data_IF_616976984822
#
_entry.id   IF_616976984822
#
_cell.length_a   1.000
_cell.length_b   1.000
_cell.length_c   1.000
_cell.angle_alpha   90.00
_cell.angle_beta   90.00
_cell.angle_gamma   90.00
#
_symmetry.space_group_name_H-M   'P 1'
#
loop_
_entity.id
_entity.type
_entity.pdbx_description
1 polymer ?
#
# COMPACT_ATOMS: atom_id res chain seq x y z
N UNK A 1 -29.59 -8.97 -0.37
CA UNK A 1 -28.85 -8.32 0.43
C UNK A 1 -27.78 -8.22 -0.45
N UNK A 2 -26.49 -7.58 -0.51
CA UNK A 2 -25.94 -7.23 -1.16
C UNK A 2 -24.84 -8.55 -0.25
N UNK A 3 -24.25 -9.27 -0.41
CA UNK A 3 -22.73 -10.02 -0.42
C UNK A 3 -21.82 -9.43 0.22
N UNK A 4 -21.46 -10.57 1.26
CA UNK A 4 -20.64 -9.59 1.86
C UNK A 4 -19.55 -9.59 1.15
N UNK A 5 -18.68 -8.20 1.05
CA UNK A 5 -17.41 -8.69 0.50
C UNK A 5 -16.26 -9.88 0.48
N UNK A 6 -16.08 -10.60 -0.72
CA UNK A 6 -15.15 -11.37 -0.43
C UNK A 6 -13.65 -12.27 0.24
N UNK A 7 -13.62 -10.69 1.37
CA UNK A 7 -12.65 -11.02 2.71
C UNK A 7 -12.58 -11.82 3.35
N UNK A 8 -10.88 -12.34 3.37
CA UNK A 8 -10.07 -13.49 4.23
C UNK A 8 -9.58 -12.60 4.87
N UNK A 9 -8.67 -13.75 5.72
CA UNK A 9 -7.78 -13.45 6.87
C UNK A 9 -6.17 -13.18 6.00
N UNK A 10 -5.88 -12.43 6.47
CA UNK A 10 -4.52 -12.07 5.65
C UNK A 10 -4.45 -11.23 4.60
N UNK A 11 -5.71 -10.75 3.82
CA UNK A 11 -6.23 -9.90 2.89
C UNK A 11 -5.15 -8.49 3.30
N UNK A 12 -4.81 -7.77 2.35
CA UNK A 12 -4.41 -6.59 2.19
C UNK A 12 -5.29 -5.80 1.66
N UNK A 13 -5.79 -4.62 2.17
CA UNK A 13 -6.37 -3.74 1.90
C UNK A 13 -6.57 -2.36 2.41
N UNK A 14 -6.96 -1.01 1.87
CA UNK A 14 -6.62 0.16 2.04
C UNK A 14 -8.24 1.06 2.21
N UNK A 15 -8.17 1.74 2.91
CA UNK A 15 -9.15 2.52 3.71
C UNK A 15 -8.75 3.92 3.77
N UNK A 16 -9.30 4.82 3.02
CA UNK A 16 -9.06 6.30 3.05
C UNK A 16 -7.58 7.09 2.82
N UNK A 17 -7.11 5.98 1.79
CA UNK A 17 -5.68 6.10 1.85
C UNK A 17 -4.76 5.47 2.44
N UNK A 18 -5.00 4.54 3.65
CA UNK A 18 -4.17 3.87 4.58
C UNK A 18 -4.34 2.46 4.60
N UNK A 19 -3.33 1.37 4.54
CA UNK A 19 -3.05 0.35 4.68
C UNK A 19 -3.26 -0.54 5.69
N UNK A 20 -3.93 -1.95 5.42
CA UNK A 20 -3.76 -2.77 6.56
C UNK A 20 -4.10 -3.83 5.86
N UNK A 21 -3.93 -5.06 7.25
CA UNK A 21 -4.30 -6.42 6.97
C UNK A 21 -5.08 -7.10 7.52
N UNK A 22 -6.12 -7.59 7.04
CA UNK A 22 -7.05 -8.66 7.73
C UNK A 22 -6.99 -9.66 8.95
N UNK A 23 -7.08 -9.12 10.06
CA UNK A 23 -6.85 -10.48 11.38
C UNK A 23 -7.31 -11.32 11.91
N UNK A 24 -9.06 -10.25 11.61
CA UNK A 24 -10.22 -11.07 11.76
C UNK A 24 -11.22 -10.80 10.86
N UNK A 25 -12.44 -12.25 11.01
CA UNK A 25 -14.06 -12.06 10.10
C UNK A 25 -14.81 -12.45 11.67
N UNK A 26 -15.70 -11.78 11.73
CA UNK A 26 -16.61 -12.54 12.57
C UNK A 26 -17.28 -11.33 13.57
N UNK A 27 -18.22 -11.91 14.12
CA UNK A 27 -19.11 -10.92 15.31
C UNK A 27 -18.11 -10.49 16.16
N UNK A 28 -18.58 -9.37 16.74
CA UNK A 28 -17.73 -8.86 17.80
C UNK A 28 -19.23 -8.51 18.83
N UNK A 29 -18.85 -9.01 19.93
CA UNK A 29 -19.59 -8.95 21.71
C UNK A 29 -20.45 -7.32 21.41
N UNK A 30 -21.80 -7.19 21.89
CA UNK A 30 -22.15 -6.49 22.16
C UNK A 30 -22.73 -5.39 20.50
N UNK A 31 -22.34 -5.97 19.31
CA UNK A 31 -22.88 -5.28 18.31
C UNK A 31 -23.05 -6.36 17.29
N UNK A 32 -24.07 -6.19 16.20
CA UNK A 32 -24.59 -6.66 15.60
C UNK A 32 -23.71 -6.95 14.02
N UNK A 33 -23.86 -8.35 13.57
CA UNK A 33 -23.12 -8.50 12.64
C UNK A 33 -22.10 -8.95 12.10
N UNK A 34 -21.39 -9.05 11.30
CA UNK A 34 -20.04 -9.26 10.80
C UNK A 34 -19.02 -8.30 11.01
N UNK A 35 -18.18 -8.01 11.09
CA UNK A 35 -16.51 -7.43 11.38
C UNK A 35 -15.45 -7.57 10.73
N UNK A 36 -14.66 -6.72 10.01
CA UNK A 36 -13.52 -7.05 9.78
C UNK A 36 -12.26 -6.95 10.89
N UNK A 37 -11.99 -7.57 11.35
CA UNK A 37 -10.86 -7.28 12.58
C UNK A 37 -9.70 -6.54 11.67
N UNK A 38 -9.01 -5.61 11.49
CA UNK A 38 -7.74 -4.99 10.60
C UNK A 38 -6.75 -4.60 11.51
N UNK A 39 -5.30 -4.77 10.84
CA UNK A 39 -4.26 -4.30 11.76
C UNK A 39 -3.87 -2.99 10.63
N UNK A 40 -3.74 -1.85 11.19
CA UNK A 40 -2.72 -0.83 10.11
C UNK A 40 -1.15 -1.02 9.70
N UNK A 41 -0.89 -0.43 8.78
CA UNK A 41 0.39 -0.46 8.53
C UNK A 41 1.01 0.49 10.01
N UNK A 42 0.63 1.84 9.46
CA UNK A 42 0.28 2.56 10.22
C UNK A 42 0.10 2.69 11.85
N UNK A 43 0.57 1.94 12.76
CA UNK A 43 0.46 1.50 13.56
C UNK A 43 -0.40 2.72 15.22
N UNK A 44 -0.29 3.65 14.20
CA UNK A 44 -0.80 5.23 15.18
C UNK A 44 -2.47 5.38 14.67
N UNK A 45 -3.13 4.80 13.69
CA UNK A 45 -4.60 4.69 13.19
C UNK A 45 -5.34 4.57 13.63
N UNK A 46 -5.18 3.04 14.52
CA UNK A 46 -6.58 2.29 14.93
C UNK A 46 -6.90 2.82 16.29
N UNK A 47 -7.60 2.04 16.74
CA UNK A 47 -8.33 2.36 18.12
C UNK A 47 -8.08 1.33 19.39
N UNK A 48 -7.47 0.32 18.92
CA UNK A 48 -7.17 -1.06 19.97
C UNK A 48 -6.38 -1.86 18.99
N UNK A 49 -5.79 -3.28 20.17
CA UNK A 49 -4.43 -3.82 19.41
C UNK A 49 -5.68 -5.21 19.13
N UNK A 50 -6.37 -5.16 18.98
CA UNK A 50 -7.26 -6.46 18.65
C UNK A 50 -8.19 -6.92 19.82
N UNK A 51 -8.64 -6.21 21.16
CA UNK A 51 -9.45 -6.60 21.61
C UNK A 51 -10.35 -5.22 22.15
N UNK A 52 -11.57 -5.62 22.22
CA UNK A 52 -12.98 -4.79 22.56
C UNK A 52 -13.48 -5.62 23.53
N UNK A 53 -13.52 -4.52 24.45
CA UNK A 53 -14.75 -4.68 25.64
C UNK A 53 -13.45 -5.88 26.70
N UNK A 54 -13.84 -6.83 26.75
CA UNK A 54 -12.66 -7.73 27.96
C UNK A 54 -12.52 -9.40 27.11
N UNK A 55 -12.58 -9.15 25.64
CA UNK A 55 -12.93 -9.67 24.83
C UNK A 55 -11.24 -9.57 23.54
N UNK A 56 -10.58 -10.46 23.71
CA UNK A 56 -9.28 -10.06 22.39
C UNK A 56 -9.90 -11.12 21.31
N UNK A 57 -9.93 -10.78 20.24
CA UNK A 57 -10.36 -11.28 19.21
C UNK A 57 -9.62 -11.57 17.98
N UNK A 58 -8.34 -10.87 18.15
CA UNK A 58 -6.56 -10.94 17.30
C UNK A 58 -6.14 -10.24 18.00
N UNK A 59 -4.33 -10.96 17.89
CA UNK A 59 -3.01 -9.98 18.20
C UNK A 59 -2.65 -9.23 17.03
N UNK A 60 -2.21 -7.82 17.12
CA UNK A 60 -1.83 -7.39 16.37
C UNK A 60 0.02 -7.64 16.05
N UNK A 61 0.77 -7.44 15.17
CA UNK A 61 2.37 -7.81 14.92
C UNK A 61 3.07 -6.33 16.06
N UNK A 62 2.21 -5.23 15.44
CA UNK A 62 2.37 -3.68 16.49
C UNK A 62 2.34 -4.30 17.79
N UNK A 63 2.90 -3.65 18.46
CA UNK A 63 3.01 -3.44 19.85
C UNK A 63 2.12 -2.02 20.60
N UNK A 64 1.54 -1.85 19.42
CA UNK A 64 1.26 -0.29 19.61
C UNK A 64 -0.45 -0.64 20.40
N UNK A 65 -0.92 -0.38 21.31
CA UNK A 65 -1.70 -0.21 21.86
C UNK A 65 -3.35 0.19 20.96
N UNK A 66 -2.93 0.60 19.44
CA UNK A 66 -4.05 1.47 18.77
C UNK A 66 -3.79 0.77 17.59
N UNK A 67 -2.99 -0.22 16.85
CA UNK A 67 -2.71 -0.68 15.83
C UNK A 67 -3.85 -1.50 14.86
N UNK A 68 -5.08 -1.43 15.60
CA UNK A 68 -6.19 -1.91 15.01
C UNK A 68 -7.84 -1.01 14.87
N UNK A 69 -8.04 -1.78 14.00
CA UNK A 69 -9.89 -1.23 13.61
C UNK A 69 -10.70 -2.27 13.75
N UNK A 70 -11.49 -2.45 13.81
CA UNK A 70 -12.94 -3.36 13.70
C UNK A 70 -13.65 -2.52 12.24
N UNK A 71 -13.62 -2.86 11.10
CA UNK A 71 -14.22 -2.48 10.04
C UNK A 71 -15.37 -3.20 9.62
N UNK A 72 -16.36 -2.53 9.16
CA UNK A 72 -17.66 -3.30 8.04
C UNK A 72 -17.29 -3.54 7.72
N UNK A 73 -17.46 -5.11 6.84
CA UNK A 73 -17.40 -5.45 5.54
C UNK A 73 -17.87 -4.78 4.10
N UNK A 74 -19.59 -4.20 4.79
CA UNK A 74 -20.04 -2.64 3.63
C UNK A 74 -18.64 -1.84 3.58
N UNK A 75 -18.13 -1.46 4.25
CA UNK A 75 -17.53 0.02 4.18
C UNK A 75 -16.52 -0.68 2.73
N UNK A 76 -16.77 0.29 1.58
CA UNK A 76 -15.70 0.13 0.54
C UNK A 76 -13.89 0.72 0.58
N UNK A 77 -13.31 -0.41 0.21
CA UNK A 77 -11.95 -0.07 0.09
C UNK A 77 -11.39 0.40 -0.61
N UNK A 78 -10.34 1.11 -0.33
CA UNK A 78 -9.90 1.93 -2.30
C UNK A 78 -9.79 0.73 -3.17
N UNK A 79 -9.75 1.46 -4.39
CA UNK A 79 -9.31 0.43 -5.53
C UNK A 79 -8.23 -0.16 -5.70
N UNK A 80 -7.55 -0.98 -5.84
CA UNK A 80 -6.33 -1.59 -6.27
C UNK A 80 -5.79 -1.06 -7.16
N UNK A 81 -4.86 -1.06 -8.11
CA UNK A 81 -4.29 -0.43 -8.86
C UNK A 81 -3.27 -1.36 -9.71
N UNK A 82 -2.86 -1.45 -11.13
CA UNK A 82 -1.45 -1.98 -11.44
C UNK A 82 -0.19 -1.32 -11.09
N UNK A 83 0.79 -1.85 -11.09
CA UNK A 83 2.08 -1.55 -11.00
C UNK A 83 2.35 -0.23 -12.28
N UNK A 84 2.13 -0.79 -13.36
CA UNK A 84 2.17 0.48 -14.55
C UNK A 84 0.98 2.10 -14.20
N UNK A 85 -0.27 1.86 -14.34
CA UNK A 85 -1.27 2.68 -13.23
C UNK A 85 -0.53 3.68 -11.99
N UNK A 86 0.30 2.80 -11.31
CA UNK A 86 0.94 3.29 -10.23
C UNK A 86 1.99 4.57 -10.34
N UNK A 87 2.75 3.78 -11.33
CA UNK A 87 3.92 4.31 -12.13
C UNK A 87 3.64 5.69 -12.88
N UNK A 88 2.56 5.64 -13.70
CA UNK A 88 1.92 6.50 -14.29
C UNK A 88 1.05 7.86 -13.37
N UNK A 89 0.53 7.40 -12.27
CA UNK A 89 -0.32 8.48 -11.50
C UNK A 89 1.15 8.94 -10.56
N UNK A 90 2.22 8.12 -10.49
CA UNK A 90 3.03 9.27 -9.71
C UNK A 90 4.06 10.25 -10.79
N UNK A 91 4.56 9.51 -11.29
CA UNK A 91 5.78 10.00 -12.21
C UNK A 91 4.87 11.00 -13.70
N UNK A 92 4.04 10.87 -13.97
CA UNK A 92 3.31 11.77 -15.29
C UNK A 92 3.59 13.13 -14.98
N UNK A 93 3.64 14.18 -15.52
CA UNK A 93 3.69 15.76 -15.00
C UNK A 93 2.17 16.20 -14.62
N UNK A 94 1.46 15.71 -15.63
CA UNK A 94 -0.33 15.99 -14.91
C UNK A 94 -1.31 16.19 -14.14
N UNK A 95 -0.14 14.33 -13.22
CA UNK A 95 -0.93 14.54 -12.26
C UNK A 95 -0.43 14.84 -10.44
N UNK A 96 1.31 15.15 -11.51
CA UNK A 96 2.03 15.87 -10.07
C UNK A 96 1.43 17.68 -9.84
N UNK A 97 1.02 18.04 -10.75
CA UNK A 97 0.15 19.51 -10.78
C UNK A 97 -1.14 19.78 -10.46
N UNK A 98 -1.97 18.98 -10.33
CA UNK A 98 -2.86 18.93 -9.06
C UNK A 98 -2.95 18.53 -7.54
N UNK A 99 -1.55 17.59 -7.46
CA UNK A 99 -1.61 17.46 -5.98
C UNK A 99 -0.40 18.39 -5.55
N UNK A 100 0.18 19.33 -5.97
CA UNK A 100 0.87 20.23 -5.45
C UNK A 100 -0.15 21.31 -5.31
N UNK A 101 -1.39 21.65 -6.14
CA UNK A 101 -2.12 22.51 -5.51
C UNK A 101 -2.84 22.80 -4.22
N UNK A 102 -2.76 21.39 -4.04
CA UNK A 102 -3.16 21.05 -2.48
C UNK A 102 -2.16 21.12 -1.06
N UNK A 103 -0.81 21.40 -1.70
CA UNK A 103 0.28 21.34 -0.58
C UNK A 103 0.32 22.75 -0.15
N UNK A 104 0.14 23.24 0.66
CA UNK A 104 0.33 24.91 0.58
C UNK A 104 1.85 24.98 1.42
N UNK A 105 2.82 25.05 0.55
CA UNK A 105 4.05 25.40 1.51
C UNK A 105 3.99 26.56 2.25
N UNK A 106 4.80 26.11 3.81
CA UNK A 106 4.28 27.17 4.77
C UNK A 106 5.97 27.77 4.51
N UNK A 107 6.53 29.37 3.98
CA UNK A 107 7.70 29.55 3.79
C UNK A 107 7.93 30.09 5.74
N UNK A 108 8.70 29.74 6.24
CA UNK A 108 9.56 29.96 7.64
C UNK A 108 11.29 30.79 6.79
N UNK A 109 10.79 32.12 6.85
CA UNK A 109 12.83 32.38 6.95
C UNK A 109 12.70 32.88 5.20
N UNK A 110 14.12 33.58 5.10
CA UNK A 110 14.84 34.38 4.21
C UNK A 110 15.81 33.05 3.91
N UNK A 111 15.86 31.68 4.14
CA UNK A 111 16.73 30.53 3.83
C UNK A 111 16.06 29.85 3.39
N UNK A 112 16.35 29.35 1.78
CA UNK A 112 15.67 28.04 1.84
C UNK A 112 16.06 26.85 1.89
N UNK A 113 14.99 26.06 3.11
CA UNK A 113 15.60 24.77 3.69
C UNK A 113 16.09 23.97 2.39
N UNK A 114 17.64 23.50 2.54
CA UNK A 114 18.17 22.68 1.93
C UNK A 114 18.22 21.63 1.89
N UNK A 115 17.11 21.06 1.75
CA UNK A 115 17.04 19.25 1.66
C UNK A 115 15.08 18.88 0.67
N UNK A 116 14.47 20.03 0.35
CA UNK A 116 13.31 19.24 -0.12
C UNK A 116 12.26 19.99 -1.51
N UNK A 117 13.90 20.80 -2.35
CA UNK A 117 13.34 21.51 -3.57
C UNK A 117 13.77 20.72 -4.12
N UNK A 118 14.89 20.60 -4.94
CA UNK A 118 15.06 19.67 -6.13
C UNK A 118 14.69 18.30 -6.84
N UNK A 119 14.41 17.43 -5.94
CA UNK A 119 13.86 16.11 -6.54
C UNK A 119 12.33 16.12 -6.88
N UNK A 120 11.73 17.61 -6.61
CA UNK A 120 10.44 17.82 -6.98
C UNK A 120 10.71 18.75 -8.34
N UNK A 121 11.39 19.34 -8.81
CA UNK A 121 11.53 19.87 -9.96
C UNK A 121 12.05 18.84 -10.81
N UNK A 122 13.23 17.39 -10.44
CA UNK A 122 13.71 16.55 -11.38
C UNK A 122 12.20 15.67 -11.60
N UNK A 123 11.51 15.20 -11.14
CA UNK A 123 9.95 14.52 -10.76
C UNK A 123 9.28 14.98 -11.98
N UNK A 124 9.45 16.36 -12.29
CA UNK A 124 7.71 17.13 -13.13
C UNK A 124 8.20 17.13 -14.52
N UNK A 125 8.62 16.23 -15.08
CA UNK A 125 9.78 16.18 -16.77
C UNK A 125 10.11 14.19 -16.98
N UNK A 126 10.41 13.77 -16.01
CA UNK A 126 10.71 12.22 -16.30
C UNK A 126 9.42 11.63 -17.51
N UNK A 127 10.19 11.08 -18.27
CA UNK A 127 9.22 10.38 -18.92
C UNK A 127 9.24 8.90 -18.24
N UNK A 128 8.39 7.98 -18.62
CA UNK A 128 8.08 6.48 -17.58
C UNK A 128 9.40 5.70 -18.26
N UNK A 129 10.02 5.96 -19.31
CA UNK A 129 10.82 5.07 -19.81
C UNK A 129 12.13 5.54 -19.87
N UNK A 130 12.85 6.61 -18.78
CA UNK A 130 13.33 7.01 -18.72
C UNK A 130 14.16 6.29 -16.98
N UNK A 131 13.06 6.11 -16.15
CA UNK A 131 13.21 6.16 -14.92
C UNK A 131 14.54 5.24 -14.25
N UNK A 132 14.83 5.49 -13.59
CA UNK A 132 15.71 4.27 -12.99
C UNK A 132 15.82 3.67 -11.39
N UNK A 133 15.32 4.86 -11.17
CA UNK A 133 14.91 4.71 -9.51
C UNK A 133 13.46 4.83 -9.39
N UNK A 134 12.60 4.07 -8.93
CA UNK A 134 11.46 3.99 -8.68
C UNK A 134 10.22 3.45 -7.10
N UNK A 135 10.04 4.41 -6.77
CA UNK A 135 9.37 4.24 -5.10
C UNK A 135 7.63 4.41 -5.67
N UNK A 136 6.79 3.41 -5.47
CA UNK A 136 5.23 2.66 -5.56
C UNK A 136 5.18 2.31 -3.79
N UNK A 137 5.78 2.85 -3.06
CA UNK A 137 5.48 2.47 -1.58
C UNK A 137 3.93 3.42 -1.10
N UNK A 138 3.44 2.44 -0.90
CA UNK A 138 1.87 2.84 -0.17
C UNK A 138 1.09 2.96 -1.86
N UNK A 139 1.65 2.39 -2.61
CA UNK A 139 0.86 2.88 -3.97
C UNK A 139 -0.70 1.99 -4.20
N UNK A 140 -0.48 1.03 -3.27
CA UNK A 140 -2.03 0.32 -3.86
C UNK A 140 -1.79 -0.36 -4.62
N UNK A 141 -0.51 -1.49 -5.06
CA UNK A 141 0.23 -1.90 -6.26
C UNK A 141 -0.72 -3.25 -5.78
N UNK A 142 -1.33 -4.11 -6.47
CA UNK A 142 -1.82 -5.36 -6.19
C UNK A 142 -1.72 -6.13 -7.42
N UNK A 143 -1.15 -5.63 -9.06
CA UNK A 143 -0.70 -6.50 -10.13
C UNK A 143 0.14 -5.84 -11.09
N UNK A 144 0.76 -6.27 -11.66
CA UNK A 144 1.63 -5.62 -12.96
C UNK A 144 1.11 -4.68 -13.57
N UNK A 145 0.62 -5.55 -14.39
CA UNK A 145 -0.41 -4.97 -15.91
C UNK A 145 -2.13 -4.90 -15.56
N UNK A 146 -2.74 -4.02 -16.27
CA UNK A 146 -4.21 -4.02 -16.43
C UNK A 146 -4.38 -5.17 -17.53
N UNK A 147 -5.28 -6.14 -17.86
CA UNK A 147 -5.74 -6.58 -19.08
C UNK A 147 -5.73 -6.04 -20.03
N UNK A 148 -4.76 -5.69 -21.57
CA UNK A 148 -4.85 -5.20 -21.70
C UNK A 148 -3.65 -3.77 -22.29
N UNK A 149 -3.23 -3.45 -21.23
CA UNK A 149 -2.14 -2.50 -20.85
C UNK A 149 -0.85 -2.99 -21.69
N UNK A 150 0.09 -2.01 -21.50
CA UNK A 150 1.60 -2.72 -21.70
C UNK A 150 2.63 -2.86 -20.70
N UNK A 151 3.24 -4.67 -20.54
CA UNK A 151 3.93 -4.36 -19.50
C UNK A 151 4.51 -3.86 -18.60
N UNK A 152 4.96 -4.01 -17.36
CA UNK A 152 6.07 -3.36 -17.06
C UNK A 152 7.51 -3.29 -17.62
N UNK A 153 8.27 -3.79 -18.60
CA UNK A 153 9.20 -3.81 -19.12
C UNK A 153 8.94 -3.15 -20.19
N UNK A 154 7.95 -2.67 -21.20
CA UNK A 154 7.59 -2.52 -22.29
C UNK A 154 7.65 -0.18 -21.67
N UNK A 155 6.91 -0.47 -20.47
CA UNK A 155 6.55 0.69 -20.02
C UNK A 155 7.76 1.11 -18.86
N UNK A 156 8.78 0.83 -18.84
CA UNK A 156 10.12 1.24 -17.77
C UNK A 156 11.10 0.40 -17.68
N UNK A 157 11.97 -0.05 -19.07
CA UNK A 157 12.57 -1.07 -19.24
C UNK A 157 13.81 -0.22 -18.08
N UNK A 158 14.18 0.36 -17.73
CA UNK A 158 15.66 0.86 -17.35
C UNK A 158 15.55 1.16 -15.82
N UNK A 159 14.64 0.73 -14.99
CA UNK A 159 14.66 0.37 -13.32
C UNK A 159 15.55 -0.17 -12.68
N UNK A 160 16.29 0.29 -11.88
CA UNK A 160 17.41 -0.42 -11.87
C UNK A 160 17.30 -0.31 -9.81
N UNK A 161 16.61 0.86 -9.43
CA UNK A 161 16.08 0.31 -8.03
C UNK A 161 14.42 0.66 -7.43
N UNK A 162 14.12 0.12 -7.07
CA UNK A 162 12.79 -0.20 -7.23
C UNK A 162 12.26 -0.30 -5.50
N UNK A 163 11.19 0.52 -4.92
CA UNK A 163 10.92 0.16 -3.82
C UNK A 163 9.10 -0.15 -3.93
N UNK A 164 8.56 -0.89 -3.44
CA UNK A 164 7.25 -1.40 -3.48
C UNK A 164 7.03 -2.07 -2.25
N UNK A 165 6.88 -1.33 -1.14
CA UNK A 165 6.83 -1.41 0.07
C UNK A 165 5.58 -0.63 0.23
N UNK A 166 4.88 -1.81 1.57
CA UNK A 166 3.82 -1.37 1.75
C UNK A 166 2.28 -1.32 0.79
N UNK A 167 2.33 -3.04 -0.32
CA UNK A 167 1.19 -2.26 -1.12
C UNK A 167 0.18 -3.61 -0.91
N UNK A 168 -0.37 -4.04 -2.13
CA UNK A 168 -1.87 -4.16 -1.83
C UNK A 168 -1.33 -6.46 -2.34
N UNK A 169 0.07 -6.71 -2.65
CA UNK A 169 0.38 -7.65 -3.02
C UNK A 169 -0.38 -9.12 -2.31
N UNK A 170 -0.63 -10.02 -2.63
CA UNK A 170 -1.53 -10.98 -1.61
C UNK A 170 -0.76 -12.14 -2.01
N UNK A 171 0.55 -12.24 -3.02
CA UNK A 171 1.40 -13.06 -3.07
C UNK A 171 2.73 -12.99 -3.49
N UNK A 172 3.78 -13.08 -3.07
CA UNK A 172 5.22 -12.81 -3.00
C UNK A 172 5.57 -13.31 -5.01
N UNK A 173 4.98 -14.31 -5.40
CA UNK A 173 4.59 -14.22 -6.83
C UNK A 173 4.81 -13.34 -7.61
N UNK A 174 3.89 -12.43 -7.29
CA UNK A 174 3.35 -11.19 -8.12
C UNK A 174 4.38 -10.17 -8.35
N UNK A 175 5.02 -9.88 -6.62
CA UNK A 175 6.57 -9.51 -6.91
C UNK A 175 7.24 -9.57 -7.54
N UNK A 176 7.53 -11.10 -7.29
CA UNK A 176 8.65 -11.60 -8.59
C UNK A 176 8.43 -11.38 -10.18
N UNK A 177 6.86 -11.38 -10.42
CA UNK A 177 6.28 -11.21 -11.76
C UNK A 177 6.99 -9.57 -12.33
N UNK A 178 6.73 -8.76 -11.44
CA UNK A 178 7.08 -7.61 -11.74
C UNK A 178 8.62 -6.79 -12.16
N UNK A 179 9.83 -8.19 -10.75
CA UNK A 179 10.90 -7.78 -10.88
C UNK A 179 11.39 -8.37 -12.32
N UNK A 180 11.10 -9.52 -12.73
CA UNK A 180 11.39 -10.47 -13.88
C UNK A 180 11.08 -9.52 -14.92
N UNK A 181 10.41 -8.87 -14.87
CA UNK A 181 9.99 -7.65 -16.45
C UNK A 181 11.37 -6.66 -16.33
N UNK A 182 11.92 -6.48 -14.87
CA UNK A 182 13.34 -5.78 -15.14
C UNK A 182 14.67 -6.32 -14.71
N UNK A 183 15.22 -5.87 -16.44
CA UNK A 183 16.64 -6.51 -16.77
C UNK A 183 17.76 -5.99 -16.04
N UNK A 184 17.22 -4.70 -15.74
CA UNK A 184 18.27 -3.49 -14.72
C UNK A 184 17.85 -3.60 -13.47
N UNK A 185 17.38 -4.56 -12.84
CA UNK A 185 17.07 -4.23 -11.56
C UNK A 185 18.09 -5.15 -10.66
N UNK A 186 19.06 -4.04 -9.46
CA UNK A 186 19.86 -4.17 -8.45
C UNK A 186 19.53 -3.82 -7.47
N UNK A 187 18.39 -3.51 -6.78
CA UNK A 187 18.17 -2.91 -5.58
C UNK A 187 16.35 -3.00 -5.67
N UNK A 188 15.90 -4.03 -4.42
CA UNK A 188 14.78 -4.08 -4.94
C UNK A 188 14.39 -3.50 -3.17
N UNK A 189 13.39 -2.74 -2.38
CA UNK A 189 13.04 -2.42 -1.40
C UNK A 189 11.49 -3.00 -1.14
N UNK A 190 11.49 -4.54 -0.26
CA UNK A 190 10.11 -5.17 0.03
C UNK A 190 9.94 -4.35 1.82
N UNK A 191 8.92 -3.44 2.21
CA UNK A 191 9.01 -3.62 3.79
C UNK A 191 7.16 -3.78 3.95
N UNK A 192 6.77 -4.70 4.81
CA UNK A 192 5.40 -4.46 4.97
C UNK A 192 4.41 -5.47 3.86
N UNK A 193 5.15 -6.17 3.01
CA UNK A 193 4.44 -6.73 2.15
C UNK A 193 5.16 -8.32 2.69
N UNK A 194 4.15 -9.09 3.19
CA UNK A 194 3.87 -10.56 3.04
C UNK A 194 4.68 -10.69 4.35
N UNK A 195 4.55 -10.86 5.78
CA UNK A 195 5.30 -11.49 6.43
C UNK A 195 3.99 -11.75 7.15
N UNK A 196 2.78 -12.21 6.53
CA UNK A 196 2.54 -13.48 7.37
C UNK A 196 3.10 -14.82 7.38
N UNK A 197 4.51 -14.94 7.77
CA UNK A 197 4.60 -16.38 7.68
C UNK A 197 3.37 -17.27 8.32
N UNK A 198 2.79 -18.40 7.62
CA UNK A 198 1.98 -19.11 7.77
C UNK A 198 2.98 -20.14 9.30
N UNK A 199 2.37 -19.94 9.99
CA UNK A 199 2.96 -20.94 11.25
C UNK A 199 2.50 -22.05 10.67
N UNK A 200 3.34 -22.69 9.98
CA UNK A 200 3.08 -24.37 9.66
C UNK A 200 2.93 -24.89 11.31
N UNK A 201 2.00 -24.92 11.75
CA UNK A 201 1.96 -26.13 12.76
C UNK A 201 2.73 -27.04 12.71
N UNK A 202 3.61 -27.39 13.00
CA UNK A 202 4.26 -28.64 12.89
C UNK A 202 4.04 -29.25 14.12
N UNK A 203 2.86 -30.29 13.58
CA UNK A 203 1.89 -31.39 14.15
C UNK A 203 3.18 -32.72 14.07
#
# INVERSE_FOLDING_TARGET
MPMPSNSHIGQRLSYDGALCTVRYIGPVTGTSGTWLGVEWDDSGRGKHDGQHGDVRYFSCLSKNPNAASFVRPSRPADASQSFVAALHGKYNAEAVAERESQIQIVFFGTKPAEEVGFDKIRRQLARVEDLTIVILDGARVAVDAAPGDKGVKETSPLIAELDISRNLFEEFGQVVKICQELDSLRSLRLKCVLLCVYRVHDD
#
